data_IF_126588345693
#
_entry.id   IF_126588345693
#
_cell.length_a   1.000
_cell.length_b   1.000
_cell.length_c   1.000
_cell.angle_alpha   90.00
_cell.angle_beta   90.00
_cell.angle_gamma   90.00
#
_symmetry.space_group_name_H-M   'P 1'
#
loop_
_entity.id
_entity.type
_entity.pdbx_description
1 polymer ?
#
# COMPACT_ATOMS: atom_id res chain seq x y z
N UNK A 1 -23.62 33.06 -69.89
CA UNK A 1 -24.49 34.09 -69.71
C UNK A 1 -24.01 34.51 -68.13
N UNK A 2 -23.75 36.08 -68.02
CA UNK A 2 -23.56 36.58 -66.84
C UNK A 2 -22.82 36.24 -65.67
N UNK A 3 -21.72 36.76 -65.71
CA UNK A 3 -21.09 37.88 -65.08
C UNK A 3 -22.08 38.68 -63.65
N UNK A 4 -21.23 38.74 -62.27
CA UNK A 4 -21.41 39.51 -61.79
C UNK A 4 -20.14 39.85 -60.56
N UNK A 5 -19.48 40.43 -60.95
CA UNK A 5 -18.07 41.27 -60.01
C UNK A 5 -18.72 42.02 -58.73
N UNK A 6 -18.02 42.23 -57.25
CA UNK A 6 -18.45 43.36 -57.16
C UNK A 6 -17.39 43.57 -56.28
N UNK A 7 -15.53 44.01 -56.23
CA UNK A 7 -15.46 45.04 -55.67
C UNK A 7 -15.11 45.15 -54.15
N UNK A 8 -14.29 45.77 -53.60
CA UNK A 8 -13.11 46.20 -52.63
C UNK A 8 -14.10 46.93 -51.77
N UNK A 9 -13.53 47.39 -50.47
CA UNK A 9 -13.33 48.81 -49.65
C UNK A 9 -12.48 48.27 -48.79
N UNK A 10 -11.47 48.61 -48.62
CA UNK A 10 -10.24 48.66 -47.38
C UNK A 10 -10.55 50.13 -47.11
N UNK A 11 -10.60 50.03 -45.37
CA UNK A 11 -10.25 51.53 -44.86
C UNK A 11 -8.53 51.47 -44.06
N UNK A 12 -7.79 51.63 -44.70
CA UNK A 12 -7.13 51.92 -43.58
C UNK A 12 -6.99 53.24 -42.18
N UNK A 13 -6.90 52.76 -41.37
CA UNK A 13 -6.70 53.92 -40.26
C UNK A 13 -5.13 53.77 -39.18
N UNK A 14 -4.54 54.72 -39.60
CA UNK A 14 -2.81 54.38 -39.13
C UNK A 14 -2.88 54.65 -37.12
N UNK A 15 -2.45 54.13 -36.80
CA UNK A 15 -0.99 54.64 -35.93
C UNK A 15 -1.63 55.06 -34.53
N UNK A 16 -1.23 54.35 -33.29
CA UNK A 16 -0.03 54.78 -32.06
C UNK A 16 0.30 53.77 -30.88
N UNK A 17 1.44 53.81 -31.34
CA UNK A 17 2.87 53.09 -30.66
C UNK A 17 1.94 52.65 -28.59
N UNK A 18 2.72 51.91 -28.09
CA UNK A 18 3.03 51.95 -26.90
C UNK A 18 2.79 51.37 -26.02
N UNK A 19 3.18 50.10 -25.34
CA UNK A 19 3.51 49.09 -23.98
C UNK A 19 2.41 48.13 -24.24
N UNK A 20 2.83 46.61 -24.39
CA UNK A 20 2.38 45.67 -23.57
C UNK A 20 3.26 44.68 -24.07
N UNK A 21 4.77 44.42 -24.40
CA UNK A 21 5.22 43.64 -24.14
C UNK A 21 5.90 42.82 -22.79
N UNK A 22 5.18 42.53 -21.82
CA UNK A 22 5.77 41.72 -20.38
C UNK A 22 4.81 41.13 -19.68
N UNK A 23 3.47 40.43 -20.51
CA UNK A 23 2.89 39.78 -19.56
C UNK A 23 2.29 38.53 -19.79
N UNK A 24 3.56 37.42 -19.90
CA UNK A 24 3.90 36.09 -20.38
C UNK A 24 4.72 35.34 -19.45
N UNK A 25 5.41 35.52 -18.23
CA UNK A 25 5.67 34.82 -17.39
C UNK A 25 5.74 34.31 -16.15
N UNK A 26 4.57 34.53 -15.55
CA UNK A 26 3.75 34.36 -14.08
C UNK A 26 2.87 33.32 -13.86
N UNK A 27 3.10 31.98 -14.78
CA UNK A 27 2.46 31.52 -14.78
C UNK A 27 3.27 29.69 -14.58
N UNK A 28 3.81 29.18 -13.86
CA UNK A 28 4.67 28.16 -13.70
C UNK A 28 4.79 27.77 -12.20
N UNK A 29 4.45 27.68 -11.52
CA UNK A 29 4.95 27.30 -10.15
C UNK A 29 3.97 26.08 -8.94
N UNK A 30 3.61 25.18 -9.68
CA UNK A 30 2.73 23.87 -8.83
C UNK A 30 3.93 23.85 -7.42
N UNK A 31 2.66 23.87 -6.41
CA UNK A 31 3.07 23.15 -5.03
C UNK A 31 3.86 22.10 -4.93
N UNK A 32 5.04 22.36 -4.10
CA UNK A 32 6.49 21.57 -4.23
C UNK A 32 6.84 21.04 -2.40
N UNK A 33 5.86 20.03 -2.12
CA UNK A 33 6.22 19.78 -0.81
C UNK A 33 7.20 18.70 -0.46
N UNK A 34 8.08 18.38 -1.32
CA UNK A 34 9.59 17.78 -0.85
C UNK A 34 10.60 17.65 -1.92
N UNK A 35 10.62 19.40 -2.06
CA UNK A 35 12.10 19.72 -3.32
C UNK A 35 12.75 21.00 -2.97
N UNK A 36 12.65 21.44 -2.10
CA UNK A 36 13.06 22.35 -1.23
C UNK A 36 14.42 22.55 -0.22
N UNK A 37 14.77 21.25 0.09
CA UNK A 37 15.64 21.30 1.43
C UNK A 37 16.84 20.69 1.25
N UNK A 38 17.57 20.32 0.20
CA UNK A 38 18.76 20.06 0.34
C UNK A 38 20.12 20.64 0.19
N UNK A 39 19.78 21.86 -0.60
CA UNK A 39 20.97 23.02 -0.63
C UNK A 39 21.21 24.38 -0.45
N UNK A 40 22.07 23.97 0.96
CA UNK A 40 22.54 25.18 1.62
C UNK A 40 23.08 24.29 2.69
N UNK A 41 24.38 23.45 2.56
CA UNK A 41 25.43 23.11 3.32
C UNK A 41 26.43 23.14 3.31
N UNK A 42 26.45 24.72 2.97
CA UNK A 42 28.06 24.95 2.72
C UNK A 42 28.20 26.05 3.10
N UNK A 43 28.70 27.07 4.12
CA UNK A 43 28.70 28.38 4.20
C UNK A 43 29.46 29.17 3.66
N UNK A 44 29.76 29.79 2.95
CA UNK A 44 31.06 30.46 1.84
C UNK A 44 31.85 31.06 3.20
N UNK A 45 33.05 30.78 3.20
CA UNK A 45 34.28 31.28 4.05
C UNK A 45 34.79 32.88 3.62
N UNK A 46 34.88 34.00 4.76
CA UNK A 46 35.39 35.21 4.78
C UNK A 46 36.33 34.94 3.90
N UNK A 47 35.67 36.40 2.42
CA UNK A 47 36.95 36.76 1.68
C UNK A 47 38.08 37.53 2.14
N UNK A 48 39.10 37.55 2.16
CA UNK A 48 40.35 38.40 2.56
C UNK A 48 40.00 39.44 1.38
N UNK A 49 40.58 40.69 1.81
CA UNK A 49 40.46 41.87 1.32
C UNK A 49 41.64 41.96 0.25
N UNK A 50 42.01 42.15 -0.96
CA UNK A 50 42.78 42.72 -1.64
C UNK A 50 42.88 44.33 -1.93
N UNK A 51 43.76 44.71 -1.91
CA UNK A 51 43.67 46.08 -2.00
C UNK A 51 44.49 45.99 -3.55
N UNK A 52 43.26 47.35 -4.35
CA UNK A 52 43.40 47.49 -5.66
C UNK A 52 43.52 48.86 -5.97
N UNK A 53 44.42 49.74 -6.27
CA UNK A 53 44.99 51.29 -6.63
C UNK A 53 43.44 52.05 -7.29
N UNK A 54 43.49 53.39 -7.12
CA UNK A 54 42.08 54.13 -8.10
C UNK A 54 42.74 54.62 -9.35
N UNK A 55 41.37 54.37 -10.20
CA UNK A 55 41.56 54.86 -11.83
C UNK A 55 40.79 55.64 -11.72
N UNK A 56 41.01 56.79 -12.63
CA UNK A 56 40.61 58.28 -12.77
C UNK A 56 39.08 58.27 -12.98
N UNK A 57 38.40 59.77 -12.74
CA UNK A 57 37.43 60.16 -12.83
C UNK A 57 36.64 60.72 -14.05
N UNK A 58 35.63 60.20 -14.46
CA UNK A 58 34.84 60.35 -15.56
C UNK A 58 33.23 61.42 -15.31
N UNK A 59 32.99 62.36 -15.93
CA UNK A 59 31.98 63.50 -15.48
C UNK A 59 30.49 63.05 -15.61
N UNK A 60 30.07 63.07 -15.28
CA UNK A 60 28.37 62.59 -14.93
C UNK A 60 27.55 63.08 -16.23
N UNK A 61 26.39 62.49 -16.07
CA UNK A 61 25.28 62.52 -16.52
C UNK A 61 23.86 62.87 -15.79
N UNK A 62 23.10 64.50 -15.79
CA UNK A 62 22.46 64.69 -14.35
C UNK A 62 21.44 63.76 -14.87
N UNK A 63 20.66 63.00 -13.89
CA UNK A 63 19.12 62.39 -13.62
C UNK A 63 19.24 61.07 -13.04
N UNK A 64 20.51 60.41 -12.76
CA UNK A 64 20.41 59.33 -12.21
C UNK A 64 21.10 58.88 -10.90
N UNK A 65 20.69 58.46 -9.60
CA UNK A 65 21.55 58.66 -8.15
C UNK A 65 21.99 59.77 -7.50
N UNK A 66 21.35 60.69 -6.86
CA UNK A 66 21.93 61.54 -6.31
C UNK A 66 21.12 60.99 -4.87
N UNK A 67 21.40 60.06 -4.34
CA UNK A 67 21.82 59.43 -3.25
C UNK A 67 23.15 59.77 -2.30
N UNK A 68 23.35 60.42 -2.08
CA UNK A 68 24.67 60.52 -1.06
C UNK A 68 25.15 59.72 -0.29
N UNK A 69 26.35 59.04 -0.22
CA UNK A 69 26.61 58.24 0.43
C UNK A 69 26.04 58.00 1.89
N UNK A 70 25.68 56.57 2.35
CA UNK A 70 24.45 56.31 3.58
C UNK A 70 25.36 57.23 4.52
N UNK A 71 24.31 58.08 5.64
CA UNK A 71 25.02 58.68 6.62
C UNK A 71 24.97 57.04 7.44
N UNK A 72 25.50 57.92 8.74
CA UNK A 72 25.78 56.57 9.98
C UNK A 72 24.33 56.15 10.67
N UNK A 73 23.41 57.08 9.88
CA UNK A 73 22.09 56.14 11.16
C UNK A 73 21.42 55.51 10.08
N UNK A 74 21.39 55.65 8.56
CA UNK A 74 21.13 55.36 7.56
C UNK A 74 21.80 53.60 7.49
N UNK A 75 23.65 53.62 7.64
CA UNK A 75 23.74 52.65 7.37
C UNK A 75 23.07 51.73 8.93
N UNK A 76 23.30 52.30 9.85
CA UNK A 76 22.50 51.58 11.45
C UNK A 76 21.19 51.16 11.21
N UNK A 77 20.57 51.91 10.24
CA UNK A 77 18.97 51.29 10.34
C UNK A 77 19.31 49.47 9.21
N UNK A 78 20.24 50.20 8.51
CA UNK A 78 19.73 49.26 7.37
C UNK A 78 20.72 47.96 8.02
N UNK A 79 21.56 47.79 8.77
CA UNK A 79 22.18 47.11 9.87
C UNK A 79 21.02 46.51 10.88
N UNK A 80 20.34 46.90 11.18
CA UNK A 80 19.36 46.57 12.03
C UNK A 80 17.93 46.24 11.41
N UNK A 81 17.87 46.48 10.08
CA UNK A 81 16.80 45.83 9.14
C UNK A 81 17.28 44.33 8.95
N UNK A 82 18.41 44.12 8.84
CA UNK A 82 19.23 43.05 7.99
C UNK A 82 19.20 41.97 8.80
N UNK A 83 19.92 42.22 10.70
CA UNK A 83 19.66 41.34 12.02
C UNK A 83 18.41 41.23 12.34
N UNK A 84 17.24 42.19 12.25
CA UNK A 84 15.97 41.16 12.03
C UNK A 84 15.39 40.40 10.90
N UNK A 85 15.98 40.34 9.67
CA UNK A 85 15.51 39.50 8.51
C UNK A 85 16.42 37.98 8.85
N UNK A 86 17.86 38.03 9.50
CA UNK A 86 18.23 36.96 9.57
C UNK A 86 17.77 36.50 10.72
N UNK A 87 17.05 37.15 11.94
CA UNK A 87 16.73 36.42 12.97
C UNK A 87 15.40 35.48 12.42
N UNK A 88 14.66 36.14 11.78
CA UNK A 88 13.57 36.10 11.50
C UNK A 88 13.49 34.56 10.16
N UNK A 89 14.25 35.21 9.24
CA UNK A 89 14.88 34.10 8.47
C UNK A 89 15.21 32.09 9.30
N UNK A 90 16.08 32.74 10.30
CA UNK A 90 16.89 31.51 11.17
C UNK A 90 15.41 31.02 11.82
N UNK A 91 14.44 31.49 12.50
CA UNK A 91 13.71 31.21 13.43
C UNK A 91 12.70 30.20 12.15
N UNK A 92 12.10 30.83 11.10
CA UNK A 92 11.36 30.00 9.78
C UNK A 92 12.19 28.90 9.66
N UNK A 93 13.14 28.82 9.11
CA UNK A 93 14.50 27.57 8.98
C UNK A 93 13.89 26.86 9.83
N UNK A 94 14.03 27.01 11.55
CA UNK A 94 14.02 26.15 12.39
C UNK A 94 12.59 25.34 12.79
N UNK A 95 11.43 26.37 12.20
CA UNK A 95 10.16 26.21 12.72
C UNK A 95 9.77 25.54 10.98
N UNK A 96 10.48 25.65 9.85
CA UNK A 96 10.88 24.22 8.84
C UNK A 96 11.14 22.76 9.03
N UNK A 97 11.90 23.09 9.26
CA UNK A 97 12.61 21.80 10.03
C UNK A 97 11.94 21.07 11.22
N UNK A 98 11.56 21.88 12.07
CA UNK A 98 10.53 20.92 12.84
C UNK A 98 9.30 19.72 12.53
N UNK A 99 8.52 21.09 11.68
CA UNK A 99 7.53 20.35 10.59
C UNK A 99 7.86 19.56 10.25
N UNK A 100 8.76 19.44 8.98
CA UNK A 100 9.81 18.25 8.04
C UNK A 100 9.32 16.69 9.22
N UNK A 101 10.26 17.48 10.24
CA UNK A 101 10.84 15.97 11.53
C UNK A 101 9.48 15.35 12.04
N UNK A 102 8.39 16.11 12.29
CA UNK A 102 7.50 15.82 12.64
C UNK A 102 6.50 15.51 11.36
N UNK A 103 6.93 15.45 10.16
CA UNK A 103 6.31 14.45 8.95
C UNK A 103 6.95 13.10 8.52
N UNK A 104 7.98 13.31 8.75
CA UNK A 104 8.64 11.79 8.65
C UNK A 104 8.85 10.95 10.05
N UNK A 105 8.53 11.50 11.14
CA UNK A 105 8.26 10.96 12.12
C UNK A 105 6.91 9.97 12.27
N UNK A 106 5.48 10.82 11.52
CA UNK A 106 4.39 9.94 11.03
C UNK A 106 4.47 9.81 10.27
N UNK A 107 4.87 9.80 9.35
CA UNK A 107 4.89 8.84 8.04
C UNK A 107 5.93 7.23 8.42
N UNK A 108 6.89 7.12 9.14
CA UNK A 108 7.43 6.22 9.75
C UNK A 108 6.32 5.34 10.73
N UNK A 109 5.66 6.12 11.68
CA UNK A 109 4.37 5.37 12.45
C UNK A 109 3.44 5.03 11.65
N UNK A 110 3.55 5.67 10.57
CA UNK A 110 1.96 5.19 9.41
C UNK A 110 2.96 3.56 9.16
N UNK A 111 3.93 3.89 8.14
CA UNK A 111 4.11 2.41 7.43
C UNK A 111 4.00 1.50 8.88
N UNK A 112 5.23 1.93 9.92
CA UNK A 112 4.85 0.62 10.75
C UNK A 112 3.39 0.01 11.30
N UNK A 113 2.62 0.62 11.28
CA UNK A 113 0.87 0.53 11.58
C UNK A 113 0.26 -0.54 10.48
N UNK A 114 0.53 0.23 9.37
CA UNK A 114 0.53 -0.53 8.09
C UNK A 114 1.11 -1.89 8.02
N UNK A 115 2.21 -2.47 8.31
CA UNK A 115 2.97 -3.45 8.15
C UNK A 115 2.04 -4.29 9.27
N UNK A 116 1.77 -3.66 10.26
CA UNK A 116 1.42 -4.19 11.45
C UNK A 116 -0.31 -5.07 10.95
N UNK A 117 -1.01 -4.44 10.41
CA UNK A 117 -2.08 -4.20 9.67
C UNK A 117 -2.31 -5.51 8.70
N UNK A 118 -1.24 -5.05 8.12
CA UNK A 118 -0.61 -5.94 6.73
C UNK A 118 -0.81 -7.75 7.44
N UNK A 119 -0.22 -7.65 8.07
CA UNK A 119 0.36 -8.83 9.01
C UNK A 119 -1.01 -9.56 9.29
N UNK A 120 -1.37 -9.08 10.53
CA UNK A 120 -2.84 -8.89 11.16
C UNK A 120 -4.22 -9.99 9.93
N UNK A 121 -3.71 -9.15 8.95
CA UNK A 121 -4.70 -9.28 7.87
C UNK A 121 -4.74 -10.72 7.67
N UNK A 122 -3.44 -10.73 6.97
CA UNK A 122 -2.85 -12.14 6.60
C UNK A 122 -2.85 -13.23 7.42
N UNK A 123 -2.55 -13.00 8.75
CA UNK A 123 -3.25 -13.96 9.71
C UNK A 123 -5.00 -14.52 10.05
N UNK A 124 -5.62 -13.53 9.67
CA UNK A 124 -6.73 -13.81 9.95
C UNK A 124 -7.85 -14.98 8.48
N UNK A 125 -6.86 -14.01 7.20
CA UNK A 125 -7.19 -14.88 6.03
C UNK A 125 -7.17 -16.62 6.15
N UNK A 126 -5.91 -16.80 6.61
CA UNK A 126 -4.90 -18.03 6.88
C UNK A 126 -6.21 -18.31 8.10
N UNK A 127 -6.59 -17.76 9.31
CA UNK A 127 -7.36 -18.51 10.13
C UNK A 127 -8.63 -18.98 9.78
N UNK A 128 -9.25 -17.80 8.94
CA UNK A 128 -10.25 -18.06 7.87
C UNK A 128 -10.35 -19.99 6.88
N UNK A 129 -9.48 -19.79 6.51
CA UNK A 129 -9.10 -21.03 5.69
C UNK A 129 -8.87 -22.36 6.44
N UNK A 130 -8.55 -21.78 7.64
CA UNK A 130 -7.94 -22.95 8.75
C UNK A 130 -9.22 -23.90 9.03
N UNK A 131 -10.25 -22.40 9.75
CA UNK A 131 -11.37 -22.79 10.07
C UNK A 131 -12.48 -23.72 9.18
N UNK A 132 -12.23 -23.15 7.53
CA UNK A 132 -13.45 -23.46 6.67
C UNK A 132 -12.91 -25.28 6.23
N UNK A 133 -11.51 -25.35 6.55
CA UNK A 133 -11.01 -26.80 6.68
C UNK A 133 -11.14 -28.02 7.52
N UNK A 134 -11.35 -27.42 8.93
CA UNK A 134 -12.00 -28.33 9.88
C UNK A 134 -13.11 -28.26 10.17
N UNK A 135 -13.66 -27.50 9.64
CA UNK A 135 -15.17 -27.54 9.50
C UNK A 135 -15.52 -28.26 8.33
N UNK A 136 -14.95 -28.59 7.54
CA UNK A 136 -15.21 -29.85 6.54
C UNK A 136 -14.96 -30.69 6.50
N UNK A 137 -13.54 -31.13 7.68
CA UNK A 137 -13.54 -32.35 8.16
C UNK A 137 -14.34 -32.54 9.51
N UNK A 138 -14.38 -32.05 10.00
CA UNK A 138 -15.73 -32.60 10.95
C UNK A 138 -16.77 -32.59 10.08
N UNK A 139 -17.77 -32.23 9.25
CA UNK A 139 -18.85 -32.66 8.65
C UNK A 139 -18.77 -33.82 7.81
N UNK A 140 -17.87 -34.54 6.99
CA UNK A 140 -17.27 -35.75 6.70
C UNK A 140 -17.33 -36.70 8.14
N UNK A 141 -16.76 -36.13 8.67
CA UNK A 141 -16.84 -37.13 9.55
C UNK A 141 -17.84 -37.65 10.66
N UNK A 142 -18.64 -36.33 11.11
CA UNK A 142 -20.14 -36.78 11.49
C UNK A 142 -20.88 -37.32 10.25
N UNK A 143 -20.78 -37.29 9.02
CA UNK A 143 -21.60 -38.47 8.14
C UNK A 143 -21.04 -39.37 8.66
N UNK A 144 -19.74 -39.83 8.36
CA UNK A 144 -19.16 -40.99 8.32
C UNK A 144 -20.02 -42.04 9.67
N UNK A 145 -19.62 -40.95 10.91
CA UNK A 145 -19.99 -41.76 12.47
C UNK A 145 -21.33 -41.84 11.91
N UNK A 146 -22.58 -41.30 11.44
CA UNK A 146 -24.09 -41.11 10.94
C UNK A 146 -23.85 -42.46 10.42
N UNK A 147 -23.66 -42.94 9.69
CA UNK A 147 -23.80 -43.92 8.85
C UNK A 147 -23.20 -45.31 9.13
N UNK A 148 -21.83 -45.02 10.31
CA UNK A 148 -21.36 -46.41 11.27
C UNK A 148 -22.35 -46.47 11.93
N UNK A 149 -23.10 -45.69 12.55
CA UNK A 149 -24.11 -45.71 13.98
C UNK A 149 -25.18 -46.42 13.42
N UNK A 150 -25.95 -46.06 12.36
CA UNK A 150 -26.95 -46.81 11.22
C UNK A 150 -26.31 -48.21 10.91
N UNK A 151 -25.16 -48.62 10.40
CA UNK A 151 -24.52 -50.29 10.49
C UNK A 151 -24.68 -51.04 11.56
N UNK A 152 -24.04 -50.38 12.90
CA UNK A 152 -24.00 -50.86 14.13
C UNK A 152 -25.52 -51.24 14.22
N UNK A 153 -26.76 -50.37 14.76
CA UNK A 153 -28.22 -50.12 14.59
C UNK A 153 -28.86 -51.00 13.86
N UNK A 154 -28.15 -51.53 12.72
CA UNK A 154 -29.14 -51.97 11.26
C UNK A 154 -28.67 -53.72 12.20
N UNK A 155 -27.20 -53.58 12.11
CA UNK A 155 -27.21 -55.45 13.20
C UNK A 155 -27.59 -55.69 14.35
N UNK A 156 -27.54 -55.14 14.94
CA UNK A 156 -28.18 -55.29 16.36
C UNK A 156 -29.89 -55.45 16.10
N UNK A 157 -30.54 -54.91 15.58
CA UNK A 157 -31.82 -54.96 15.18
C UNK A 157 -32.09 -56.74 14.59
N UNK A 158 -31.10 -56.76 13.47
CA UNK A 158 -31.21 -57.88 12.83
C UNK A 158 -31.06 -59.38 13.56
N UNK A 159 -30.21 -59.02 14.05
CA UNK A 159 -29.44 -60.09 15.35
C UNK A 159 -31.03 -60.29 16.66
N UNK A 160 -31.40 -59.43 16.63
CA UNK A 160 -32.91 -59.40 17.56
C UNK A 160 -34.14 -60.47 16.47
N UNK A 161 -34.22 -59.84 15.58
CA UNK A 161 -35.35 -60.15 14.77
C UNK A 161 -35.45 -61.36 14.25
N UNK A 162 -34.27 -61.73 13.40
CA UNK A 162 -34.15 -62.83 12.54
C UNK A 162 -33.17 -64.03 13.18
N UNK A 163 -32.37 -63.92 14.58
CA UNK A 163 -31.84 -64.96 15.10
C UNK A 163 -30.49 -64.87 14.39
N UNK A 164 -29.74 -64.79 13.11
CA UNK A 164 -29.11 -64.97 12.32
C UNK A 164 -29.07 -63.54 11.50
N UNK A 165 -28.27 -62.93 11.25
CA UNK A 165 -27.87 -61.74 10.43
C UNK A 165 -27.50 -61.61 9.22
N UNK A 166 -26.93 -60.64 8.16
CA UNK A 166 -26.97 -60.86 6.96
C UNK A 166 -26.34 -61.31 5.88
N UNK A 167 -26.35 -61.20 4.44
CA UNK A 167 -25.64 -62.52 3.38
C UNK A 167 -24.15 -62.91 4.24
N UNK A 168 -23.11 -62.34 4.87
CA UNK A 168 -22.20 -63.10 5.42
C UNK A 168 -22.48 -64.27 6.29
N UNK A 169 -23.59 -63.88 7.15
CA UNK A 169 -23.90 -65.24 7.54
C UNK A 169 -24.26 -66.18 6.68
N UNK A 170 -24.82 -65.87 5.67
CA UNK A 170 -25.75 -66.70 4.75
C UNK A 170 -24.33 -67.18 3.75
N UNK A 171 -23.34 -67.07 3.63
CA UNK A 171 -22.16 -67.21 3.57
C UNK A 171 -21.28 -68.12 4.12
N UNK A 172 -21.26 -67.57 5.12
CA UNK A 172 -20.91 -69.19 6.94
C UNK A 172 -22.22 -69.86 6.76
N UNK A 173 -23.10 -69.97 6.37
CA UNK A 173 -24.30 -70.87 6.26
C UNK A 173 -23.70 -71.88 5.35
N UNK A 174 -23.76 -71.13 3.96
CA UNK A 174 -23.34 -72.07 2.28
C UNK A 174 -22.15 -72.66 3.32
N UNK A 175 -20.88 -72.03 3.41
CA UNK A 175 -19.43 -72.69 3.93
C UNK A 175 -20.34 -73.69 4.86
N UNK A 176 -20.93 -73.56 6.23
CA UNK A 176 -21.07 -74.97 6.92
C UNK A 176 -22.25 -75.86 5.71
N UNK A 177 -23.14 -75.58 5.20
CA UNK A 177 -23.88 -76.66 4.45
C UNK A 177 -22.92 -77.13 3.88
N UNK A 178 -22.07 -76.60 3.19
CA UNK A 178 -21.38 -77.73 2.06
C UNK A 178 -20.66 -78.07 2.36
N UNK A 179 -19.08 -77.51 3.87
CA UNK A 179 -18.40 -78.15 4.67
C UNK A 179 -18.79 -79.97 5.49
N UNK A 180 -17.08 -80.76 4.87
CA UNK A 180 -17.53 -81.81 5.91
C UNK A 180 -17.64 -81.78 6.78
N UNK A 181 -18.65 -82.60 7.95
CA UNK A 181 -19.29 -82.38 8.95
C UNK A 181 -18.71 -82.07 10.38
N UNK A 182 -17.44 -82.78 10.58
CA UNK A 182 -16.15 -82.94 11.60
C UNK A 182 -15.67 -81.67 11.48
N UNK A 183 -15.68 -80.23 10.74
CA UNK A 183 -14.99 -79.42 10.86
C UNK A 183 -15.46 -77.75 11.15
N UNK A 184 -16.89 -77.81 11.48
CA UNK A 184 -17.68 -76.47 11.05
C UNK A 184 -18.66 -77.20 12.72
N UNK A 185 -18.15 -76.92 13.41
CA UNK A 185 -19.10 -76.60 15.07
C UNK A 185 -19.83 -74.88 15.12
N UNK A 186 -20.76 -75.21 16.22
CA UNK A 186 -21.58 -74.11 16.43
C UNK A 186 -20.79 -73.20 16.77
N UNK A 187 -19.85 -73.45 17.44
CA UNK A 187 -18.88 -72.43 18.75
C UNK A 187 -18.04 -71.67 17.27
N UNK A 188 -17.36 -71.75 15.97
CA UNK A 188 -16.77 -71.59 14.48
C UNK A 188 -17.68 -70.40 13.94
N UNK A 189 -18.60 -70.62 14.02
CA UNK A 189 -20.13 -69.63 13.57
C UNK A 189 -20.13 -68.42 14.78
N UNK A 190 -20.02 -68.87 15.49
CA UNK A 190 -20.75 -67.78 16.74
C UNK A 190 -19.20 -67.01 16.68
N UNK A 191 -18.28 -67.33 16.42
CA UNK A 191 -16.65 -66.74 16.72
C UNK A 191 -16.83 -65.91 14.96
N UNK A 192 -16.85 -65.93 14.32
CA UNK A 192 -16.95 -65.27 12.92
C UNK A 192 -18.04 -63.93 13.04
N UNK A 193 -19.16 -64.53 13.78
CA UNK A 193 -20.13 -63.74 13.97
C UNK A 193 -19.71 -62.54 14.97
N UNK A 194 -19.11 -62.75 16.20
CA UNK A 194 -18.33 -62.36 16.94
C UNK A 194 -17.48 -61.46 16.73
N UNK A 195 -16.75 -61.77 15.68
CA UNK A 195 -15.30 -61.15 15.44
C UNK A 195 -16.07 -59.88 14.40
N UNK A 196 -17.16 -60.23 13.49
CA UNK A 196 -17.79 -59.36 12.89
C UNK A 196 -18.34 -58.22 13.46
N UNK A 197 -18.92 -58.40 14.24
CA UNK A 197 -19.46 -57.47 15.23
C UNK A 197 -18.63 -56.57 16.38
N UNK A 198 -17.48 -57.37 16.60
CA UNK A 198 -16.47 -56.66 17.17
C UNK A 198 -15.95 -55.57 16.23
N UNK A 199 -15.48 -56.12 14.86
CA UNK A 199 -14.54 -55.11 13.78
C UNK A 199 -15.89 -53.99 13.43
N UNK A 200 -17.07 -54.22 13.66
CA UNK A 200 -17.95 -53.03 13.48
C UNK A 200 -17.95 -52.27 14.39
N UNK A 201 -18.52 -52.29 15.65
CA UNK A 201 -18.04 -51.29 16.74
C UNK A 201 -16.64 -51.13 17.02
N UNK A 202 -15.28 -51.62 16.73
CA UNK A 202 -14.35 -50.52 16.61
C UNK A 202 -14.20 -49.82 15.62
N UNK A 203 -14.62 -49.86 14.39
CA UNK A 203 -14.62 -48.88 13.32
C UNK A 203 -15.59 -47.55 13.65
N UNK A 204 -16.89 -48.25 14.73
CA UNK A 204 -17.89 -46.87 14.50
C UNK A 204 -17.01 -46.35 15.97
N UNK A 205 -16.34 -46.51 16.98
CA UNK A 205 -15.77 -45.79 17.96
C UNK A 205 -14.18 -45.60 17.51
N UNK A 206 -13.70 -45.48 16.65
CA UNK A 206 -12.34 -45.15 15.45
C UNK A 206 -13.09 -43.90 14.89
N UNK A 207 -14.33 -43.90 14.28
CA UNK A 207 -14.52 -42.99 14.10
C UNK A 207 -14.99 -41.59 14.93
N UNK A 208 -16.29 -42.11 16.32
CA UNK A 208 -16.55 -41.13 16.80
C UNK A 208 -15.09 -40.49 17.49
N UNK A 209 -14.20 -41.16 18.29
CA UNK A 209 -13.06 -40.46 18.62
C UNK A 209 -12.32 -39.60 17.39
N UNK A 210 -12.40 -39.61 16.47
CA UNK A 210 -11.78 -38.99 15.17
C UNK A 210 -12.67 -38.08 14.86
N UNK A 211 -13.71 -37.98 15.00
CA UNK A 211 -15.18 -37.06 14.99
C UNK A 211 -14.79 -36.37 16.38
N UNK A 212 -14.67 -36.66 17.46
CA UNK A 212 -14.62 -35.54 18.55
C UNK A 212 -12.92 -34.88 18.50
N UNK A 213 -12.17 -35.69 18.20
CA UNK A 213 -11.18 -34.61 17.99
C UNK A 213 -11.08 -33.83 16.55
N UNK A 214 -11.48 -33.82 15.40
CA UNK A 214 -12.23 -33.27 14.40
C UNK A 214 -12.89 -31.80 15.28
N UNK A 215 -14.21 -32.25 16.03
CA UNK A 215 -14.62 -31.05 16.25
C UNK A 215 -14.17 -30.18 17.63
N UNK A 216 -13.27 -30.65 18.27
CA UNK A 216 -12.13 -29.66 19.23
C UNK A 216 -11.03 -28.67 18.32
N UNK A 217 -10.96 -29.70 17.21
CA UNK A 217 -10.09 -28.60 16.47
C UNK A 217 -10.77 -27.87 16.06
N UNK A 218 -12.24 -27.91 14.99
CA UNK A 218 -12.46 -26.80 14.69
C UNK A 218 -13.26 -25.64 15.19
N UNK A 219 -13.50 -26.28 16.70
CA UNK A 219 -13.73 -25.06 17.83
C UNK A 219 -12.28 -24.08 17.69
N UNK A 220 -11.23 -24.79 17.63
CA UNK A 220 -10.38 -24.38 18.37
C UNK A 220 -9.75 -23.23 17.07
N UNK A 221 -10.06 -23.70 15.72
CA UNK A 221 -9.88 -23.09 14.45
C UNK A 221 -10.71 -21.72 14.88
N UNK A 222 -12.13 -21.89 14.99
CA UNK A 222 -13.18 -20.91 15.16
C UNK A 222 -11.96 -19.91 16.45
N UNK A 223 -11.76 -20.42 17.13
CA UNK A 223 -11.47 -19.47 18.61
C UNK A 223 -10.23 -18.76 17.64
N UNK A 224 -9.57 -19.37 16.56
CA UNK A 224 -8.42 -18.49 16.65
C UNK A 224 -8.79 -17.59 15.38
N UNK A 225 -9.79 -17.83 14.36
CA UNK A 225 -10.52 -16.60 13.42
C UNK A 225 -10.63 -15.16 14.53
N UNK A 226 -11.29 -15.90 15.01
CA UNK A 226 -12.31 -14.68 16.17
C UNK A 226 -11.13 -13.86 16.84
N UNK A 227 -10.17 -14.32 17.37
CA UNK A 227 -8.93 -13.56 17.85
C UNK A 227 -8.18 -12.74 16.66
N UNK A 228 -7.98 -13.42 15.38
CA UNK A 228 -7.20 -13.02 14.35
C UNK A 228 -8.36 -11.66 14.41
N UNK A 229 -9.54 -11.79 13.92
CA UNK A 229 -10.38 -10.60 13.80
C UNK A 229 -10.24 -9.61 14.35
N UNK A 230 -10.49 -9.75 15.91
CA UNK A 230 -10.19 -8.39 16.80
C UNK A 230 -9.12 -8.19 16.61
N UNK A 231 -7.84 -8.83 15.98
CA UNK A 231 -6.57 -8.38 16.21
C UNK A 231 -6.44 -7.82 15.03
N UNK A 232 -6.61 -8.02 13.61
CA UNK A 232 -6.98 -7.30 12.40
C UNK A 232 -7.57 -6.30 12.50
N UNK A 233 -8.93 -5.96 13.01
CA UNK A 233 -9.67 -4.93 12.97
C UNK A 233 -8.76 -3.46 14.17
N UNK A 234 -8.14 -4.07 15.27
CA UNK A 234 -7.40 -3.01 16.47
C UNK A 234 -6.26 -2.91 15.39
N UNK A 235 -5.82 -3.33 14.75
CA UNK A 235 -4.48 -2.67 13.57
C UNK A 235 -4.86 -2.13 13.03
N UNK A 236 -5.96 -2.41 12.51
CA UNK A 236 -6.51 -1.07 10.89
C UNK A 236 -7.07 0.32 11.87
N UNK A 237 -7.45 0.15 13.07
CA UNK A 237 -7.63 1.58 13.65
C UNK A 237 -6.66 1.98 13.59
N UNK A 238 -5.49 1.38 14.50
CA UNK A 238 -4.16 2.05 15.11
C UNK A 238 -3.79 2.61 13.28
N UNK A 239 -3.58 1.96 12.06
CA UNK A 239 -3.41 2.34 11.00
C UNK A 239 -3.75 3.46 10.22
N UNK A 240 -5.20 3.59 10.40
CA UNK A 240 -6.09 4.55 10.34
C UNK A 240 -6.01 5.46 11.41
N UNK A 241 -5.70 5.47 12.48
CA UNK A 241 -5.18 6.87 13.43
C UNK A 241 -4.10 7.70 13.21
N UNK A 242 -2.57 6.51 12.82
CA UNK A 242 -1.37 6.83 12.35
C UNK A 242 -1.69 7.44 11.06
N UNK A 243 -2.12 7.07 9.91
CA UNK A 243 -2.15 7.86 8.52
C UNK A 243 -3.04 9.25 8.94
N UNK A 244 -4.16 9.60 9.79
CA UNK A 244 -4.40 10.58 10.07
C UNK A 244 -3.68 11.67 10.84
N UNK A 245 -2.92 11.07 11.77
CA UNK A 245 -1.87 12.02 12.40
C UNK A 245 -1.05 12.62 10.96
N UNK A 246 0.06 11.21 10.57
CA UNK A 246 0.31 11.96 8.97
C UNK A 246 -0.47 12.75 8.17
N UNK A 247 -1.50 12.63 7.47
CA UNK A 247 -2.02 13.62 7.13
C UNK A 247 -2.29 15.30 7.52
N UNK A 248 -2.36 15.02 8.90
CA UNK A 248 -2.23 16.25 9.64
C UNK A 248 -0.79 17.07 9.73
N UNK A 249 -0.12 15.87 9.84
CA UNK A 249 1.27 16.78 9.98
C UNK A 249 1.59 17.15 8.53
N UNK A 250 1.40 16.48 7.48
CA UNK A 250 1.64 17.19 6.20
C UNK A 250 1.18 18.30 5.60
N UNK A 251 0.00 18.52 6.57
CA UNK A 251 -1.35 19.84 6.31
C UNK A 251 -0.23 20.60 6.77
N UNK A 252 0.13 20.79 8.51
CA UNK A 252 0.88 21.33 9.24
C UNK A 252 2.26 22.31 8.72
N UNK A 253 3.17 21.35 7.78
CA UNK A 253 4.13 21.50 6.92
C UNK A 253 3.82 22.51 5.77
N UNK A 254 2.89 22.24 4.91
CA UNK A 254 2.00 22.99 4.15
C UNK A 254 1.95 24.05 4.39
N UNK A 255 1.26 24.68 5.26
CA UNK A 255 0.92 25.90 6.22
C UNK A 255 2.10 26.16 6.52
N UNK A 256 3.43 25.45 7.04
CA UNK A 256 4.54 26.30 7.37
C UNK A 256 4.88 26.67 6.46
N UNK A 257 5.28 26.51 5.12
CA UNK A 257 5.90 26.37 3.87
C UNK A 257 5.38 27.73 3.08
N UNK A 258 3.81 27.96 3.45
CA UNK A 258 2.62 29.11 3.20
C UNK A 258 2.99 30.07 3.60
N UNK A 259 3.08 30.35 5.07
CA UNK A 259 3.59 31.10 6.02
C UNK A 259 4.72 31.81 5.66
N UNK A 260 6.09 30.79 5.51
CA UNK A 260 7.68 31.16 5.14
C UNK A 260 7.19 32.14 3.88
N UNK A 261 6.49 31.11 2.73
CA UNK A 261 6.43 32.56 1.67
C UNK A 261 5.94 33.50 1.37
N UNK A 262 4.60 34.10 2.73
CA UNK A 262 3.97 34.59 3.03
C UNK A 262 4.43 36.00 3.24
N UNK A 263 5.76 35.28 4.26
CA UNK A 263 6.66 36.91 4.86
C UNK A 263 7.58 37.24 4.02
N UNK A 264 8.41 36.13 3.11
CA UNK A 264 9.21 36.67 2.31
C UNK A 264 8.77 37.28 1.05
N UNK A 265 7.21 37.02 0.84
CA UNK A 265 6.84 38.29 0.14
C UNK A 265 6.14 39.41 0.04
N UNK A 266 6.37 39.48 1.22
CA UNK A 266 5.31 40.70 1.80
C UNK A 266 6.76 41.60 2.13
N UNK A 267 7.95 41.00 2.32
CA UNK A 267 9.25 42.00 1.93
C UNK A 267 9.34 42.12 0.30
N UNK A 268 8.64 42.08 -0.66
CA UNK A 268 8.74 42.39 -1.90
C UNK A 268 7.15 43.00 -2.10
N UNK A 269 6.18 42.83 -1.82
CA UNK A 269 4.50 43.32 -2.31
C UNK A 269 3.31 42.30 -1.39
N UNK A 270 2.61 42.81 -1.46
CA UNK A 270 1.13 42.64 -0.60
C UNK A 270 0.43 41.41 -0.29
N UNK A 271 -0.30 41.92 0.63
CA UNK A 271 -0.57 40.21 1.71
C UNK A 271 -1.59 39.52 0.99
N UNK A 272 -2.20 39.42 -0.15
CA UNK A 272 -3.45 38.97 -0.66
C UNK A 272 -3.30 37.59 -0.94
N UNK A 273 -1.73 37.85 -1.57
CA UNK A 273 -1.51 36.10 -2.65
C UNK A 273 -1.72 34.96 -1.83
N UNK A 274 -0.90 35.45 -0.57
CA UNK A 274 -0.13 34.39 0.11
C UNK A 274 -1.35 33.46 0.80
N UNK A 275 -2.51 34.07 1.15
CA UNK A 275 -3.85 33.46 1.70
C UNK A 275 -4.47 32.44 0.81
N UNK A 276 -4.50 33.12 -0.47
CA UNK A 276 -5.01 32.18 -2.09
C UNK A 276 -4.33 31.00 -1.55
N UNK A 277 -3.13 31.27 -2.11
CA UNK A 277 -2.08 30.25 -2.57
C UNK A 277 -1.88 28.71 -1.47
N UNK A 278 -2.33 29.50 0.09
CA UNK A 278 -2.72 28.51 1.22
C UNK A 278 -3.78 27.87 0.89
N UNK A 279 -4.75 28.44 0.31
CA UNK A 279 -5.88 27.58 0.53
C UNK A 279 -6.20 27.00 -0.85
N UNK A 280 -5.53 27.17 -2.31
CA UNK A 280 -5.51 26.06 -3.73
C UNK A 280 -4.52 25.01 -3.17
N UNK A 281 -3.40 25.16 -2.18
CA UNK A 281 -2.29 24.13 -1.59
C UNK A 281 -3.30 22.77 -0.87
N UNK A 282 -4.01 23.65 0.04
CA UNK A 282 -4.79 22.62 1.07
C UNK A 282 -5.70 22.20 0.03
N UNK A 283 -6.88 22.48 -0.79
CA UNK A 283 -7.72 22.01 -2.26
C UNK A 283 -7.21 21.14 -2.57
N UNK A 284 -5.88 21.19 -3.35
CA UNK A 284 -5.11 20.08 -4.14
C UNK A 284 -4.81 18.87 -3.49
N UNK A 285 -4.36 19.00 -2.45
CA UNK A 285 -3.99 18.17 -1.39
C UNK A 285 -5.60 17.43 -0.80
N UNK A 286 -6.36 17.80 -0.70
CA UNK A 286 -7.86 16.96 -0.66
C UNK A 286 -8.25 16.46 -1.50
N UNK A 287 -7.97 17.03 -3.00
CA UNK A 287 -8.66 16.38 -3.92
C UNK A 287 -7.49 15.29 -4.54
N UNK A 288 -6.37 15.00 -4.41
CA UNK A 288 -5.24 14.15 -4.64
C UNK A 288 -5.49 12.81 -3.59
N UNK A 289 -6.32 13.06 -2.46
CA UNK A 289 -6.86 12.40 -2.04
C UNK A 289 -8.61 11.89 -1.74
N UNK A 290 -9.25 12.19 -2.88
CA UNK A 290 -10.23 11.87 -3.16
C UNK A 290 -10.17 10.78 -3.82
N UNK A 291 -11.75 9.90 -4.10
CA UNK A 291 -11.66 8.34 -4.26
C UNK A 291 -11.41 8.26 -5.64
N UNK A 292 -10.37 8.16 -6.41
CA UNK A 292 -10.39 7.24 -7.74
C UNK A 292 -11.57 6.32 -7.66
N UNK A 293 -12.21 6.36 -8.86
CA UNK A 293 -13.55 5.43 -9.33
C UNK A 293 -12.11 4.02 -9.54
N UNK A 294 -12.41 3.17 -8.55
CA UNK A 294 -11.51 1.86 -8.61
C UNK A 294 -12.28 1.31 -10.09
N UNK A 295 -11.70 0.34 -10.87
CA UNK A 295 -12.05 -0.07 -11.40
C UNK A 295 -13.00 -1.77 -11.76
N UNK A 296 -13.25 -1.92 -10.56
CA UNK A 296 -14.18 -3.22 -10.24
C UNK A 296 -14.31 -3.14 -8.30
N UNK A 297 -14.94 -3.65 -7.32
CA UNK A 297 -15.28 -3.80 -6.31
C UNK A 297 -14.47 -5.28 -5.72
N UNK A 298 -14.13 -5.74 -6.42
CA UNK A 298 -14.00 -7.12 -6.45
C UNK A 298 -12.75 -7.41 -5.52
N UNK A 299 -13.40 -7.82 -4.10
CA UNK A 299 -12.32 -7.90 -2.66
C UNK A 299 -12.22 -9.29 -2.69
N UNK A 300 -12.65 -10.33 -3.84
CA UNK A 300 -12.85 -11.38 -3.71
C UNK A 300 -11.08 -12.16 -3.55
N UNK A 301 -10.88 -13.37 -2.43
CA UNK A 301 -9.83 -13.70 -1.97
C UNK A 301 -9.13 -14.94 -2.76
N UNK A 302 -8.14 -14.92 -3.60
CA UNK A 302 -7.66 -16.17 -4.48
C UNK A 302 -6.46 -16.66 -3.93
N UNK A 303 -5.98 -17.26 -4.41
CA UNK A 303 -4.21 -18.32 -3.89
C UNK A 303 -3.75 -17.27 -4.27
N UNK A 304 -2.58 -17.48 -3.76
CA UNK A 304 -1.36 -16.59 -4.15
C UNK A 304 -1.03 -16.56 -5.49
N UNK A 305 -0.53 -15.51 -6.74
CA UNK A 305 -0.48 -16.03 -7.99
C UNK A 305 -1.61 -17.09 -8.85
N UNK A 306 -2.93 -16.91 -8.53
CA UNK A 306 -3.92 -17.24 -8.93
C UNK A 306 -5.55 -16.25 -8.96
N UNK A 307 -4.99 -15.50 -9.42
CA UNK A 307 -6.30 -14.18 -9.73
C UNK A 307 -6.46 -14.37 -10.98
N UNK A 308 -7.63 -14.65 -11.39
CA UNK A 308 -7.92 -13.98 -13.19
C UNK A 308 -7.85 -12.89 -13.23
N UNK A 309 -7.77 -12.76 -14.65
CA UNK A 309 -7.47 -11.26 -14.99
C UNK A 309 -8.41 -10.31 -14.50
N UNK A 310 -9.99 -10.61 -14.42
CA UNK A 310 -10.95 -10.19 -13.85
C UNK A 310 -11.19 -9.56 -12.97
N UNK A 311 -10.05 -9.89 -11.80
CA UNK A 311 -10.10 -9.48 -10.45
C UNK A 311 -9.12 -8.78 -10.68
N UNK A 312 -8.14 -8.06 -11.18
CA UNK A 312 -7.23 -7.37 -11.44
C UNK A 312 -7.42 -6.10 -12.05
N UNK A 313 -6.81 -4.96 -11.77
CA UNK A 313 -7.35 -3.78 -12.35
C UNK A 313 -6.00 -3.43 -13.22
N UNK A 314 -5.79 -2.90 -14.77
CA UNK A 314 -5.13 -2.10 -14.85
C UNK A 314 -4.35 -0.78 -14.21
N UNK A 315 -2.88 -0.70 -14.30
CA UNK A 315 -2.70 0.81 -13.81
C UNK A 315 -2.94 2.03 -14.78
N UNK A 316 -3.66 2.82 -14.46
CA UNK A 316 -4.04 4.00 -15.44
C UNK A 316 -2.37 4.49 -15.65
N UNK A 317 -1.17 5.11 -14.55
CA UNK A 317 -0.35 5.70 -14.71
C UNK A 317 0.49 5.00 -15.07
N UNK A 318 0.60 3.12 -14.90
CA UNK A 318 1.83 2.72 -15.54
C UNK A 318 1.13 1.36 -16.35
N UNK A 319 0.95 2.06 -17.42
CA UNK A 319 0.56 0.85 -18.28
C UNK A 319 1.10 -0.40 -18.69
N UNK A 320 0.43 -1.56 -19.08
CA UNK A 320 1.13 -3.17 -18.66
C UNK A 320 1.05 -3.56 -17.33
N UNK A 321 0.98 -2.88 -16.36
CA UNK A 321 0.96 -3.65 -14.91
C UNK A 321 -0.53 -3.43 -14.33
N UNK A 322 -0.60 -4.47 -13.58
CA UNK A 322 -1.85 -4.56 -12.63
C UNK A 322 -1.98 -4.99 -11.29
N UNK A 323 -3.28 -4.65 -10.40
CA UNK A 323 -2.90 -4.46 -9.24
C UNK A 323 -4.30 -5.07 -8.44
N UNK A 324 -4.86 -5.57 -7.20
CA UNK A 324 -6.10 -5.89 -6.62
C UNK A 324 -6.97 -4.54 -7.15
N UNK A 325 -8.27 -3.82 -6.88
CA UNK A 325 -8.83 -2.76 -7.64
C UNK A 325 -8.53 -1.96 -6.63
N UNK A 326 -8.44 -2.41 -4.84
CA UNK A 326 -7.86 -0.97 -4.03
C UNK A 326 -6.87 -0.27 -4.05
N UNK A 327 -5.78 -1.52 -4.33
CA UNK A 327 -4.00 -1.21 -4.79
C UNK A 327 -3.83 -0.52 -5.57
N UNK A 328 -4.57 -0.76 -7.01
CA UNK A 328 -4.67 -0.55 -8.13
C UNK A 328 -5.50 1.11 -7.83
N UNK A 329 -6.26 1.60 -7.47
CA UNK A 329 -6.76 2.85 -7.63
C UNK A 329 -5.92 3.88 -6.31
N UNK A 330 -5.49 3.26 -5.11
CA UNK A 330 -4.84 4.07 -4.33
C UNK A 330 -3.22 4.26 -5.15
N UNK A 331 -2.57 3.29 -6.08
CA UNK A 331 -1.36 3.23 -6.73
C UNK A 331 -2.13 4.57 -8.04
N UNK A 332 -2.53 4.81 -8.41
CA UNK A 332 -2.67 5.98 -9.21
C UNK A 332 -3.26 7.15 -8.62
N UNK A 333 -3.28 7.18 -8.04
CA UNK A 333 -3.36 8.23 -6.36
C UNK A 333 -1.67 8.91 -6.38
N UNK A 334 -1.25 7.86 -6.07
CA UNK A 334 -0.02 8.15 -5.44
C UNK A 334 0.89 8.77 -6.44
N UNK A 335 0.89 7.88 -7.51
CA UNK A 335 1.54 8.34 -8.69
C UNK A 335 1.27 9.49 -9.20
N UNK A 336 -0.29 9.88 -9.66
CA UNK A 336 -0.65 11.47 -10.32
C UNK A 336 -0.11 12.10 -8.83
N UNK A 337 0.18 11.85 -7.58
CA UNK A 337 0.78 13.13 -6.39
C UNK A 337 2.22 13.45 -7.02
N UNK A 338 2.99 12.17 -7.20
CA UNK A 338 4.38 11.98 -7.65
C UNK A 338 4.67 12.53 -8.81
N UNK A 339 3.42 12.65 -9.80
CA UNK A 339 3.58 13.50 -10.88
C UNK A 339 3.51 15.28 -10.45
N UNK A 340 2.81 15.64 -9.70
CA UNK A 340 2.52 17.13 -9.50
C UNK A 340 3.90 17.58 -9.19
N UNK A 341 4.58 16.86 -8.09
CA UNK A 341 5.66 17.37 -7.86
C UNK A 341 7.06 16.84 -8.13
N UNK A 342 7.06 16.01 -8.81
CA UNK A 342 8.29 15.61 -9.96
C UNK A 342 7.87 15.85 -11.93
N UNK A 343 7.44 16.05 -12.08
CA UNK A 343 6.91 15.88 -13.71
C UNK A 343 6.85 14.75 -13.98
N UNK A 344 6.92 13.56 -13.59
CA UNK A 344 6.90 12.12 -14.10
C UNK A 344 6.07 10.99 -13.62
N UNK A 345 5.32 10.47 -13.81
CA UNK A 345 4.45 8.94 -13.06
C UNK A 345 5.50 8.35 -12.44
N UNK A 346 5.02 7.24 -11.41
CA UNK A 346 5.93 6.82 -10.59
C UNK A 346 6.58 5.31 -11.50
N UNK A 347 7.50 5.41 -12.51
CA UNK A 347 7.94 4.27 -12.79
C UNK A 347 7.36 2.57 -11.95
N UNK A 348 7.13 1.55 -12.53
CA UNK A 348 6.99 0.55 -12.13
C UNK A 348 7.78 -0.56 -12.64
N UNK A 349 8.32 -1.31 -12.34
CA UNK A 349 9.23 -2.18 -12.79
C UNK A 349 8.66 -3.82 -12.90
N UNK A 350 7.92 -4.37 -11.96
CA UNK A 350 6.98 -5.23 -11.37
C UNK A 350 5.62 -5.25 -10.67
N UNK A 351 4.77 -5.85 -10.93
CA UNK A 351 3.30 -5.31 -10.32
C UNK A 351 3.07 -7.10 -9.65
N UNK A 352 1.66 -7.34 -10.28
CA UNK A 352 0.75 -8.52 -10.24
C UNK A 352 1.49 -9.88 -11.05
N UNK A 353 2.09 -11.04 -10.48
CA UNK A 353 2.62 -11.68 -10.52
C UNK A 353 2.17 -13.21 -10.76
N UNK A 354 1.82 -14.48 -11.77
CA UNK A 354 0.92 -14.99 -11.55
C UNK A 354 1.83 -16.23 -10.61
N UNK A 355 1.36 -17.76 -10.13
CA UNK A 355 2.13 -18.69 -9.90
C UNK A 355 3.21 -19.23 -11.01
N UNK A 356 2.24 -19.11 -12.31
CA UNK A 356 3.52 -19.61 -13.17
C UNK A 356 4.85 -18.99 -13.35
N UNK A 357 4.74 -17.65 -13.57
CA UNK A 357 5.78 -16.67 -13.69
C UNK A 357 6.93 -16.94 -12.45
N UNK A 358 6.28 -17.06 -11.00
CA UNK A 358 6.86 -16.90 -9.86
C UNK A 358 7.49 -18.34 -9.86
N UNK A 359 7.38 -19.40 -10.31
CA UNK A 359 7.50 -20.57 -10.77
C UNK A 359 9.05 -20.48 -11.52
N UNK A 360 8.53 -19.96 -12.67
CA UNK A 360 9.95 -19.62 -13.29
C UNK A 360 11.39 -18.31 -13.09
N UNK A 361 10.84 -17.37 -12.26
CA UNK A 361 11.81 -16.71 -11.89
C UNK A 361 12.47 -16.98 -10.76
N UNK A 362 11.80 -17.85 -9.45
CA UNK A 362 12.39 -18.71 -8.79
C UNK A 362 13.22 -20.27 -9.55
N UNK A 363 13.14 -20.27 -10.78
CA UNK A 363 14.14 -20.99 -11.21
C UNK A 363 15.25 -20.68 -11.50
N UNK A 364 15.37 -19.00 -12.52
CA UNK A 364 16.16 -18.94 -12.87
C UNK A 364 17.07 -17.32 -11.87
N UNK A 365 16.30 -17.73 -10.53
CA UNK A 365 16.85 -16.44 -9.85
C UNK A 365 16.85 -17.08 -7.67
N UNK A 366 16.94 -18.56 -7.83
CA UNK A 366 16.68 -18.70 -6.92
C UNK A 366 16.71 -18.06 -5.08
N UNK A 367 17.63 -17.24 -5.39
CA UNK A 367 17.95 -16.80 -4.06
C UNK A 367 17.30 -15.40 -3.92
N UNK A 368 16.51 -14.61 -4.58
CA UNK A 368 15.95 -13.62 -4.86
C UNK A 368 14.70 -13.68 -4.71
N UNK A 369 13.91 -14.68 -5.74
CA UNK A 369 12.67 -15.43 -5.38
C UNK A 369 11.74 -15.53 -4.41
N UNK A 370 11.08 -14.87 -3.83
CA UNK A 370 9.91 -15.90 -3.15
C UNK A 370 9.38 -17.42 -3.86
N UNK A 371 9.21 -18.75 -2.47
CA UNK A 371 8.61 -19.70 -3.06
C UNK A 371 7.81 -19.47 -3.51
N UNK A 372 6.79 -19.96 -4.57
CA UNK A 372 6.26 -20.15 -5.14
C UNK A 372 4.70 -19.99 -4.28
N UNK A 373 4.00 -19.61 -4.42
CA UNK A 373 2.85 -19.27 -3.88
C UNK A 373 2.66 -18.53 -1.98
N UNK A 374 4.04 -17.77 -1.98
CA UNK A 374 4.33 -16.93 -0.81
C UNK A 374 4.56 -15.77 -1.27
N UNK A 375 4.57 -15.49 -2.71
CA UNK A 375 4.87 -13.80 -3.26
C UNK A 375 4.35 -12.54 -2.96
N UNK A 376 4.25 -11.75 -2.13
CA UNK A 376 3.35 -10.75 -2.55
C UNK A 376 2.84 -9.81 -3.64
N UNK A 377 3.47 -9.92 -4.77
CA UNK A 377 3.20 -10.22 -6.57
C UNK A 377 1.95 -10.72 -6.25
N UNK A 378 2.02 -12.31 -6.29
CA UNK A 378 0.96 -13.24 -6.14
C UNK A 378 -0.35 -12.20 -5.98
N UNK A 379 -0.47 -12.09 -4.55
CA UNK A 379 -1.46 -10.78 -3.58
C UNK A 379 -1.98 -10.08 -4.61
N UNK A 380 -1.51 -9.01 -5.50
CA UNK A 380 -1.43 -8.18 -6.52
C UNK A 380 -1.60 -7.00 -5.49
N UNK A 381 -0.68 -7.14 -4.73
CA UNK A 381 -0.69 -5.63 -3.49
C UNK A 381 0.78 -5.44 -3.48
N UNK A 382 1.45 -5.75 -4.32
CA UNK A 382 3.11 -5.16 -3.45
C UNK A 382 3.30 -4.80 -5.85
N UNK A 383 4.07 -4.02 -5.43
CA UNK A 383 4.51 -3.62 -6.44
C UNK A 383 6.74 -3.14 -6.50
N UNK A 384 7.19 -3.13 -7.91
CA UNK A 384 8.84 -3.00 -7.34
C UNK A 384 8.87 -1.52 -8.36
N UNK A 385 9.47 -1.11 -7.96
CA UNK A 385 9.44 0.46 -8.56
C UNK A 385 10.73 1.06 -8.92
N UNK A 386 10.92 1.71 -10.39
CA UNK A 386 12.09 2.12 -10.68
C UNK A 386 12.10 3.70 -11.01
N UNK A 387 13.24 4.34 -11.37
CA UNK A 387 13.46 5.52 -11.85
C UNK A 387 14.13 6.70 -10.35
N UNK A 388 14.86 5.72 -9.95
CA UNK A 388 15.66 6.37 -8.96
C UNK A 388 15.28 5.58 -6.97
N UNK A 389 13.93 5.15 -7.18
CA UNK A 389 13.34 4.91 -6.14
C UNK A 389 14.05 3.27 -5.86
N UNK A 390 14.43 2.58 -6.80
CA UNK A 390 15.23 1.63 -6.29
C UNK A 390 17.04 1.36 -6.01
N UNK A 391 17.32 2.82 -5.60
CA UNK A 391 18.17 2.97 -4.86
C UNK A 391 18.12 3.51 -3.56
N UNK A 392 18.89 3.42 -2.43
CA UNK A 392 18.32 3.65 -1.21
C UNK A 392 18.55 5.16 -1.00
N UNK A 393 18.00 6.26 -0.39
CA UNK A 393 18.96 7.19 -0.27
C UNK A 393 18.86 8.42 -1.32
N UNK A 394 18.13 8.20 -2.43
CA UNK A 394 17.77 8.67 -3.52
C UNK A 394 16.71 9.92 -3.28
N UNK A 395 16.56 10.76 -3.34
CA UNK A 395 14.91 11.81 -3.48
C UNK A 395 13.64 11.24 -3.94
N UNK A 396 13.92 10.04 -5.03
CA UNK A 396 12.98 9.56 -5.42
C UNK A 396 12.43 8.60 -4.32
N UNK A 397 13.24 8.10 -3.56
CA UNK A 397 12.99 6.86 -2.36
C UNK A 397 12.92 7.85 -1.29
N UNK A 398 13.12 8.31 -0.92
CA UNK A 398 12.80 9.04 0.25
C UNK A 398 11.14 9.97 0.23
N UNK A 399 10.67 10.20 -1.14
CA UNK A 399 9.41 11.05 -1.22
C UNK A 399 8.85 9.80 -1.05
N UNK A 400 8.88 8.46 -1.54
CA UNK A 400 8.42 7.18 -1.47
C UNK A 400 7.89 6.76 0.48
N UNK A 401 9.42 7.15 1.32
CA UNK A 401 9.48 7.01 2.64
C UNK A 401 8.16 7.82 3.28
N UNK A 402 8.49 9.48 2.41
CA UNK A 402 7.16 10.32 3.36
C UNK A 402 5.75 9.89 2.68
N UNK A 403 5.54 10.14 1.49
CA UNK A 403 4.37 9.86 1.22
C UNK A 403 3.49 8.96 0.84
N UNK A 404 4.14 7.31 0.50
CA UNK A 404 3.67 5.95 -0.07
C UNK A 404 2.48 6.25 1.48
N UNK A 405 2.62 6.21 2.23
CA UNK A 405 2.01 5.90 3.95
C UNK A 405 0.46 6.52 3.67
N UNK A 406 0.14 7.68 2.96
CA UNK A 406 -0.81 8.69 3.18
C UNK A 406 -1.88 7.71 1.43
N UNK A 407 -1.19 6.99 0.80
CA UNK A 407 -1.94 5.77 0.25
C UNK A 407 -2.13 4.65 0.55
N UNK A 408 -1.83 4.35 1.60
CA UNK A 408 -1.97 2.84 1.99
C UNK A 408 -0.60 2.16 1.77
N UNK A 409 0.41 2.48 0.96
CA UNK A 409 1.83 1.90 0.53
C UNK A 409 3.06 2.19 1.68
N UNK A 410 3.08 1.03 1.94
CA UNK A 410 4.67 0.93 2.78
C UNK A 410 6.01 0.28 2.31
N UNK A 411 6.72 0.55 2.90
CA UNK A 411 7.98 0.06 2.58
C UNK A 411 8.37 -1.17 3.91
N UNK A 412 8.23 -2.41 3.45
CA UNK A 412 8.45 -3.31 4.56
C UNK A 412 9.95 -3.22 5.22
N UNK A 413 9.51 -3.49 6.98
CA UNK A 413 10.59 -3.72 7.52
C UNK A 413 11.95 -4.50 7.17
N UNK A 414 11.55 -5.33 6.63
CA UNK A 414 12.17 -6.64 6.04
C UNK A 414 12.98 -6.21 4.90
N UNK A 415 12.50 -5.28 3.78
CA UNK A 415 12.80 -4.38 2.70
C UNK A 415 14.03 -3.19 2.37
N UNK A 416 13.74 -2.62 4.61
CA UNK A 416 15.03 -1.56 4.94
C UNK A 416 15.99 -1.86 4.54
N UNK A 417 17.36 -0.77 4.25
CA UNK A 417 18.25 -1.12 4.03
C UNK A 417 19.30 -1.57 5.25
N UNK A 418 18.56 -2.17 6.34
CA UNK A 418 19.01 -2.99 7.61
C UNK A 418 18.45 -3.92 7.55
N UNK A 419 17.34 -4.37 6.68
CA UNK A 419 16.22 -5.13 6.71
C UNK A 419 17.01 -6.81 6.24
N UNK A 420 16.24 -7.99 6.62
CA UNK A 420 16.64 -9.29 6.29
C UNK A 420 16.87 -9.33 5.04
N UNK A 421 16.64 -8.56 4.10
CA UNK A 421 16.67 -8.58 2.15
C UNK A 421 16.19 -7.31 1.93
N UNK A 422 17.32 -6.73 2.16
CA UNK A 422 17.26 -5.05 1.42
C UNK A 422 16.54 -5.16 -0.17
N UNK A 423 15.51 -4.13 -0.36
CA UNK A 423 14.81 -3.89 -1.68
C UNK A 423 14.34 -2.59 -1.24
N UNK A 424 14.65 -1.39 -1.73
CA UNK A 424 14.59 0.02 -1.57
C UNK A 424 13.44 -0.03 -3.09
N UNK A 425 13.64 -0.94 -4.00
CA UNK A 425 12.13 -0.79 -5.12
C UNK A 425 10.59 -1.51 -4.35
N UNK A 426 10.52 -2.37 -3.74
CA UNK A 426 10.20 -3.41 -2.96
C UNK A 426 8.78 -2.45 -2.32
N UNK A 427 7.50 -2.12 -2.58
CA UNK A 427 6.51 -1.41 -1.95
C UNK A 427 4.79 -2.33 -1.52
N UNK A 428 4.25 -2.42 -0.92
CA UNK A 428 3.44 -3.02 -0.33
C UNK A 428 2.19 -2.32 0.06
N UNK A 429 0.93 -3.01 -0.65
CA UNK A 429 -0.46 -2.27 -0.06
C UNK A 429 -0.89 -2.26 1.28
N UNK A 430 -1.37 -2.14 2.23
CA UNK A 430 -2.07 -2.52 3.48
C UNK A 430 -3.56 -2.47 3.14
N UNK A 431 -3.83 -3.85 3.03
CA UNK A 431 -5.51 -4.36 2.26
C UNK A 431 -5.96 -4.62 3.40
#
# INVERSE_FOLDING_TARGET
MTHSSRTHTTTHATGTHSRAHATTWAQRITTSVALAILATSTAPAPATAETTTPQTAQTGTPGADERGPLNKNEVAAQLAQAEKLRTQLAQQNAQLAAASQRLDAAAAAATTAMEKYAYAKRALEAAISTEKTEREKLRQLSQHVTDAKRDVEAMAIDAYTNGNGPLADLAAIIKVATGTRDQLSAATLSAYLADIRNSQREHYTSLAQRQQTAATAAATARITREKATTAAATAKAAADATVATHQAAATALAAQVAATRGKIAATESTPTDAAAAAALAQREAADALSNSTSCSTNNTTYPNGLFPDSALCPLATAPGHKLRPSAASAFDRMSTAYRKETGNYLCVSDSYRSLAEQVDIRRRKPNLAAVPGQSHHGLGIAIDLCGGIENFGTIAYQWMKQNAPLYGFYHPTWAEPTGSKPEPWHWEYAN
#
